data_IF_229055662510
#
_entry.id   IF_229055662510
#
_cell.length_a   1.000
_cell.length_b   1.000
_cell.length_c   1.000
_cell.angle_alpha   90.00
_cell.angle_beta   90.00
_cell.angle_gamma   90.00
#
_symmetry.space_group_name_H-M   'P 1'
#
loop_
_entity.id
_entity.type
_entity.pdbx_description
1 polymer ?
#
# COMPACT_ATOMS: atom_id res chain seq x y z
N UNK A 1 -29.61 61.50 -27.49
CA UNK A 1 -29.11 61.11 -28.16
C UNK A 1 -27.39 60.50 -28.28
N UNK A 2 -27.47 59.29 -27.63
CA UNK A 2 -26.75 58.40 -27.22
C UNK A 2 -25.66 57.68 -27.93
N UNK A 3 -24.69 57.89 -28.43
CA UNK A 3 -23.48 57.30 -29.15
C UNK A 3 -22.57 56.51 -28.37
N UNK A 4 -22.19 55.38 -28.45
CA UNK A 4 -21.28 54.66 -28.00
C UNK A 4 -20.00 54.33 -27.77
N UNK A 5 -19.78 54.99 -26.75
CA UNK A 5 -17.80 54.64 -26.90
C UNK A 5 -17.49 53.34 -26.62
N UNK A 6 -17.34 52.67 -27.77
CA UNK A 6 -16.79 50.69 -27.48
C UNK A 6 -15.22 50.99 -27.82
N UNK A 7 -14.26 50.85 -26.89
CA UNK A 7 -13.21 50.40 -27.02
C UNK A 7 -13.21 49.15 -27.91
N UNK A 8 -12.09 49.36 -29.04
CA UNK A 8 -11.88 47.72 -29.67
C UNK A 8 -11.44 47.24 -29.13
N UNK A 9 -12.45 45.63 -28.89
CA UNK A 9 -11.72 44.64 -28.59
C UNK A 9 -11.02 44.32 -29.37
N UNK A 10 -9.26 43.65 -29.07
CA UNK A 10 -8.09 43.19 -29.77
C UNK A 10 -8.29 41.75 -29.60
N UNK A 11 -7.79 40.95 -30.37
CA UNK A 11 -7.91 39.62 -30.70
C UNK A 11 -6.66 39.58 -29.70
N UNK A 12 -7.27 37.79 -28.98
CA UNK A 12 -6.12 37.90 -27.75
C UNK A 12 -5.16 37.41 -28.09
N UNK A 13 -4.65 36.18 -29.11
CA UNK A 13 -3.82 35.52 -29.87
C UNK A 13 -2.67 36.59 -31.08
N UNK A 14 -3.25 37.90 -32.20
CA UNK A 14 -2.70 38.57 -32.52
C UNK A 14 -2.48 39.87 -32.08
N UNK A 15 -3.33 40.50 -31.24
CA UNK A 15 -3.51 41.48 -30.69
C UNK A 15 -3.97 42.77 -31.84
N UNK A 16 -4.49 42.63 -32.85
CA UNK A 16 -5.11 43.09 -33.90
C UNK A 16 -6.16 43.57 -33.86
N UNK A 17 -7.23 44.75 -33.96
CA UNK A 17 -8.28 45.52 -34.14
C UNK A 17 -9.25 44.88 -35.03
N UNK A 18 -9.02 43.85 -35.40
CA UNK A 18 -10.38 43.11 -36.38
C UNK A 18 -11.37 42.71 -36.43
N UNK A 19 -12.52 43.11 -36.86
CA UNK A 19 -13.53 42.63 -36.39
C UNK A 19 -13.41 40.99 -35.51
N UNK A 20 -13.69 41.63 -33.97
CA UNK A 20 -13.54 40.36 -33.32
C UNK A 20 -14.38 40.03 -32.74
N UNK A 21 -14.63 38.67 -32.29
CA UNK A 21 -16.04 37.87 -31.86
C UNK A 21 -15.28 37.19 -30.30
N UNK A 22 -16.02 37.36 -29.38
CA UNK A 22 -15.64 36.82 -28.16
C UNK A 22 -16.18 35.10 -28.30
N UNK A 23 -15.87 34.18 -27.24
CA UNK A 23 -15.64 32.79 -27.13
C UNK A 23 -16.95 32.85 -25.97
N UNK A 24 -17.94 32.73 -25.83
CA UNK A 24 -18.91 32.70 -24.56
C UNK A 24 -18.11 31.65 -23.42
N UNK A 25 -17.38 30.75 -23.57
CA UNK A 25 -17.09 29.90 -22.90
C UNK A 25 -15.45 30.56 -22.07
N UNK A 26 -15.10 30.89 -23.21
CA UNK A 26 -13.37 31.60 -22.62
C UNK A 26 -13.62 32.82 -22.30
N UNK A 27 -14.86 33.60 -22.54
CA UNK A 27 -14.86 34.84 -22.33
C UNK A 27 -13.96 36.25 -22.65
N UNK A 28 -13.47 35.67 -23.99
CA UNK A 28 -11.75 36.25 -24.67
C UNK A 28 -12.17 36.68 -25.67
N UNK A 29 -11.55 37.85 -26.64
CA UNK A 29 -12.26 38.10 -27.79
C UNK A 29 -10.91 37.74 -28.89
N UNK A 30 -10.99 37.27 -30.36
CA UNK A 30 -10.69 36.47 -31.09
C UNK A 30 -11.26 37.21 -32.61
N UNK A 31 -10.07 37.10 -32.96
CA UNK A 31 -10.76 37.70 -34.49
C UNK A 31 -11.06 36.20 -35.28
N UNK A 32 -11.63 36.71 -36.28
CA UNK A 32 -12.12 35.01 -37.48
C UNK A 32 -11.72 34.07 -37.47
N UNK A 33 -10.21 34.56 -37.55
CA UNK A 33 -9.15 33.10 -38.21
C UNK A 33 -8.58 32.21 -36.63
N UNK A 34 -8.45 33.31 -35.71
CA UNK A 34 -7.79 32.61 -34.39
C UNK A 34 -9.55 32.17 -33.36
N UNK A 35 -10.84 32.51 -33.79
CA UNK A 35 -11.61 31.92 -33.35
C UNK A 35 -11.90 30.67 -34.22
N UNK A 36 -11.80 30.33 -35.55
CA UNK A 36 -11.34 28.96 -35.78
C UNK A 36 -10.71 28.20 -35.49
N UNK A 37 -9.19 28.75 -35.44
CA UNK A 37 -8.19 27.71 -34.66
C UNK A 37 -8.76 27.60 -33.26
N UNK A 38 -9.05 28.26 -32.43
CA UNK A 38 -9.70 28.06 -31.05
C UNK A 38 -10.87 27.22 -31.27
N UNK A 39 -11.65 27.03 -31.95
CA UNK A 39 -12.69 26.24 -32.17
C UNK A 39 -11.89 24.67 -32.72
N UNK A 40 -10.78 24.48 -33.38
CA UNK A 40 -10.29 23.47 -33.96
C UNK A 40 -9.75 22.75 -32.63
N UNK A 41 -9.24 23.33 -32.15
CA UNK A 41 -8.66 23.04 -30.67
C UNK A 41 -9.44 22.45 -29.66
N UNK A 42 -10.44 23.04 -29.59
CA UNK A 42 -11.68 22.54 -29.10
C UNK A 42 -12.02 21.20 -29.25
N UNK A 43 -12.03 21.10 -30.89
CA UNK A 43 -12.63 19.60 -31.74
C UNK A 43 -11.33 18.74 -31.18
N UNK A 44 -9.82 18.84 -31.20
CA UNK A 44 -9.05 17.96 -30.78
C UNK A 44 -9.11 17.37 -29.52
N UNK A 45 -9.55 18.35 -28.41
CA UNK A 45 -9.55 18.37 -27.16
C UNK A 45 -10.72 16.92 -26.85
N UNK A 46 -11.44 17.22 -28.06
CA UNK A 46 -12.89 16.18 -27.10
C UNK A 46 -12.73 14.89 -27.80
N UNK A 47 -11.78 15.17 -29.41
CA UNK A 47 -11.58 14.17 -29.73
C UNK A 47 -10.31 12.97 -28.85
N UNK A 48 -9.40 13.79 -28.34
CA UNK A 48 -8.54 13.27 -27.38
C UNK A 48 -9.07 12.32 -26.13
N UNK A 49 -10.02 13.56 -25.66
CA UNK A 49 -10.98 12.87 -24.08
C UNK A 49 -11.69 11.64 -24.66
N UNK A 50 -11.94 11.60 -25.39
CA UNK A 50 -13.06 10.72 -26.24
C UNK A 50 -11.95 9.27 -26.10
N UNK A 51 -10.75 9.28 -27.28
CA UNK A 51 -9.93 8.28 -27.17
C UNK A 51 -9.55 7.93 -25.77
N UNK A 52 -9.26 8.74 -25.07
CA UNK A 52 -8.70 8.27 -23.92
C UNK A 52 -9.53 7.48 -22.89
N UNK A 53 -10.95 7.74 -22.93
CA UNK A 53 -12.21 7.59 -22.49
C UNK A 53 -12.19 5.59 -22.63
N UNK A 54 -12.41 5.92 -23.72
CA UNK A 54 -12.69 4.37 -24.81
C UNK A 54 -11.33 3.48 -24.31
N UNK A 55 -10.15 4.00 -24.41
CA UNK A 55 -9.04 3.15 -24.08
C UNK A 55 -9.10 2.56 -22.36
N UNK A 56 -9.45 3.78 -21.18
CA UNK A 56 -9.72 3.27 -20.19
C UNK A 56 -10.87 2.08 -20.38
N UNK A 57 -11.93 2.30 -20.84
CA UNK A 57 -13.24 1.24 -20.95
C UNK A 57 -12.57 -0.23 -21.43
N UNK A 58 -12.00 0.22 -23.29
CA UNK A 58 -11.29 -1.21 -23.10
C UNK A 58 -9.96 -1.87 -21.86
N UNK A 59 -9.28 -1.13 -21.43
CA UNK A 59 -8.64 -1.43 -20.60
C UNK A 59 -9.10 -2.18 -19.31
N UNK A 60 -10.00 -1.39 -18.60
CA UNK A 60 -11.35 -2.36 -17.85
C UNK A 60 -11.51 -3.53 -18.19
N UNK A 61 -12.38 -3.45 -19.63
CA UNK A 61 -12.48 -4.55 -19.82
C UNK A 61 -12.04 -5.63 -19.64
N UNK A 62 -10.70 -5.26 -20.23
CA UNK A 62 -9.34 -6.74 -20.71
C UNK A 62 -8.68 -7.16 -19.58
N UNK A 63 -8.85 -5.69 -18.34
CA UNK A 63 -8.06 -6.75 -17.41
C UNK A 63 -9.02 -6.80 -16.52
N UNK A 64 -10.13 -6.52 -16.39
CA UNK A 64 -11.06 -6.34 -14.65
C UNK A 64 -10.69 -5.90 -13.56
N UNK A 65 -11.39 -5.04 -12.99
CA UNK A 65 -10.75 -4.19 -11.87
C UNK A 65 -10.47 -5.35 -10.64
N UNK A 66 -10.94 -6.63 -10.83
CA UNK A 66 -10.80 -7.47 -9.76
C UNK A 66 -9.19 -8.01 -9.73
N UNK A 67 -8.22 -8.67 -11.32
CA UNK A 67 -7.20 -9.02 -11.61
C UNK A 67 -5.89 -7.74 -11.13
N UNK A 68 -6.68 -6.70 -11.43
CA UNK A 68 -5.18 -5.16 -10.81
C UNK A 68 -5.43 -5.73 -9.48
N UNK A 69 -6.38 -6.31 -8.14
CA UNK A 69 -6.30 -6.35 -7.17
C UNK A 69 -5.68 -7.23 -6.87
N UNK A 70 -5.96 -8.33 -7.43
CA UNK A 70 -5.37 -9.99 -7.08
C UNK A 70 -3.73 -9.76 -7.75
N UNK A 71 -3.48 -9.27 -8.68
CA UNK A 71 -1.75 -8.47 -8.78
C UNK A 71 -1.35 -8.21 -7.89
N UNK A 72 -1.65 -7.38 -7.05
CA UNK A 72 -1.41 -6.24 -6.23
C UNK A 72 -1.15 -7.29 -4.60
N UNK A 73 -2.06 -8.15 -4.79
CA UNK A 73 -1.96 -9.27 -3.89
C UNK A 73 -1.19 -9.88 -3.77
N UNK A 74 -1.05 -10.72 -5.25
CA UNK A 74 0.05 -11.45 -5.57
C UNK A 74 1.32 -10.96 -5.41
N UNK A 75 1.58 -9.81 -5.80
CA UNK A 75 2.92 -8.65 -5.50
C UNK A 75 3.21 -8.75 -3.97
N UNK A 76 2.74 -8.70 -3.15
CA UNK A 76 2.27 -8.29 -1.48
C UNK A 76 2.75 -9.62 -1.26
N UNK A 77 2.51 -10.72 -1.94
CA UNK A 77 2.11 -12.22 -1.01
C UNK A 77 3.70 -12.71 -1.36
N UNK A 78 4.48 -12.59 -2.65
CA UNK A 78 5.53 -12.78 -3.34
C UNK A 78 6.48 -11.76 -2.86
N UNK A 79 6.62 -10.61 -2.04
CA UNK A 79 7.95 -10.20 -1.54
C UNK A 79 8.20 -10.28 -0.17
N UNK A 80 6.43 -10.32 0.32
CA UNK A 80 6.52 -10.96 2.01
C UNK A 80 7.19 -12.36 1.89
N UNK A 81 7.01 -13.19 1.62
CA UNK A 81 7.58 -14.37 1.22
C UNK A 81 8.93 -14.22 1.18
N UNK A 82 9.37 -13.40 0.53
CA UNK A 82 10.65 -12.79 -0.10
C UNK A 82 11.68 -12.81 1.29
N UNK A 83 10.77 -11.32 2.10
CA UNK A 83 11.63 -10.59 3.25
C UNK A 83 11.79 -12.02 4.26
N UNK A 84 10.72 -12.33 4.64
CA UNK A 84 10.88 -13.99 5.48
C UNK A 84 11.92 -14.50 5.29
N UNK A 85 11.87 -15.12 4.30
CA UNK A 85 13.09 -16.05 3.66
C UNK A 85 14.41 -15.41 3.69
N UNK A 86 14.72 -14.20 3.55
CA UNK A 86 15.98 -13.59 3.42
C UNK A 86 16.46 -13.50 5.20
N UNK A 87 15.07 -13.00 5.87
CA UNK A 87 15.44 -12.04 7.37
C UNK A 87 16.17 -14.01 7.73
N UNK A 88 15.07 -15.26 7.84
CA UNK A 88 15.26 -16.32 8.54
C UNK A 88 16.74 -16.84 7.87
N UNK A 89 17.05 -16.43 6.77
CA UNK A 89 18.56 -17.11 5.90
C UNK A 89 19.39 -15.98 6.48
N UNK A 90 19.55 -14.55 7.07
CA UNK A 90 20.34 -13.92 7.79
C UNK A 90 20.02 -14.36 9.11
N UNK A 91 19.12 -14.70 10.05
CA UNK A 91 19.11 -14.82 10.85
C UNK A 91 20.21 -16.56 11.34
N UNK A 92 20.09 -17.99 10.32
CA UNK A 92 21.09 -19.04 10.04
C UNK A 92 22.07 -18.36 9.91
N UNK A 93 22.66 -17.06 9.44
CA UNK A 93 23.99 -17.41 9.08
C UNK A 93 24.88 -16.52 10.52
N UNK A 94 23.71 -15.65 11.05
CA UNK A 94 24.16 -14.95 12.41
C UNK A 94 24.67 -16.09 13.52
N UNK A 95 23.94 -16.87 13.48
CA UNK A 95 23.88 -18.47 14.45
C UNK A 95 24.93 -18.91 14.27
N UNK A 96 25.14 -19.26 13.05
CA UNK A 96 26.14 -19.87 12.16
C UNK A 96 27.74 -19.16 12.38
N UNK A 97 27.91 -18.03 12.00
CA UNK A 97 29.24 -17.09 12.76
C UNK A 97 29.22 -17.38 14.46
N UNK A 98 28.33 -16.72 14.91
CA UNK A 98 28.55 -16.24 16.43
C UNK A 98 28.87 -17.72 16.93
N UNK A 99 28.27 -18.92 16.45
CA UNK A 99 28.65 -19.99 17.16
C UNK A 99 29.84 -21.00 16.88
N UNK A 100 30.33 -20.19 15.75
CA UNK A 100 31.88 -21.01 14.80
C UNK A 100 33.04 -19.80 15.73
N UNK A 101 32.69 -18.64 16.23
CA UNK A 101 33.80 -17.81 16.93
C UNK A 101 34.16 -18.09 17.85
N UNK A 102 32.72 -18.62 18.78
CA UNK A 102 32.55 -18.84 20.39
C UNK A 102 33.47 -19.84 20.17
N UNK A 103 33.00 -21.56 19.35
CA UNK A 103 33.86 -22.34 19.52
C UNK A 103 35.38 -22.17 18.93
N UNK A 104 35.63 -21.65 18.06
CA UNK A 104 36.79 -21.04 17.84
C UNK A 104 38.17 -20.63 19.35
N UNK A 105 36.92 -19.33 19.70
CA UNK A 105 37.72 -18.96 21.10
C UNK A 105 37.94 -20.17 22.19
N UNK A 106 37.21 -20.94 22.32
CA UNK A 106 36.71 -21.79 23.40
C UNK A 106 38.22 -22.92 23.14
N UNK A 107 38.10 -23.47 21.95
CA UNK A 107 39.70 -24.54 21.46
C UNK A 107 41.02 -23.51 21.72
N UNK A 108 40.79 -22.59 21.18
CA UNK A 108 41.85 -21.91 21.53
C UNK A 108 42.52 -21.41 23.42
N UNK A 109 41.16 -21.23 24.18
CA UNK A 109 41.68 -21.25 25.50
C UNK A 109 42.34 -23.35 26.16
N UNK A 110 41.81 -23.71 25.09
CA UNK A 110 41.47 -25.38 25.67
C UNK A 110 43.25 -25.71 25.30
N UNK A 111 43.52 -25.08 24.03
CA UNK A 111 44.79 -25.20 23.59
C UNK A 111 45.75 -24.42 24.60
N UNK A 112 45.71 -23.29 24.54
CA UNK A 112 46.51 -22.60 25.36
C UNK A 112 46.55 -23.48 27.16
N UNK A 113 45.56 -24.03 27.94
CA UNK A 113 45.63 -24.75 28.98
C UNK A 113 46.40 -26.12 28.81
N UNK A 114 46.35 -26.60 27.84
CA UNK A 114 47.13 -27.84 27.26
C UNK A 114 48.60 -27.66 27.29
N UNK A 115 49.03 -27.02 26.22
CA UNK A 115 50.26 -26.37 26.52
C UNK A 115 51.00 -26.13 27.34
N UNK A 116 50.29 -25.21 28.80
CA UNK A 116 50.31 -24.99 29.88
C UNK A 116 50.56 -26.45 30.80
N UNK A 117 50.01 -27.01 30.73
CA UNK A 117 49.66 -28.26 31.78
C UNK A 117 50.69 -29.03 31.39
N UNK A 118 51.15 -29.16 29.75
CA UNK A 118 52.09 -30.72 28.96
C UNK A 118 54.08 -29.77 29.79
N UNK A 119 53.81 -28.47 29.32
CA UNK A 119 54.72 -27.75 29.75
C UNK A 119 55.43 -27.97 31.10
N UNK A 120 54.38 -27.42 32.18
CA UNK A 120 54.67 -27.32 33.68
C UNK A 120 54.95 -28.85 33.96
N UNK A 121 54.48 -30.36 33.43
CA UNK A 121 54.80 -31.43 33.53
C UNK A 121 56.62 -31.87 33.12
N UNK A 122 56.66 -31.28 31.56
CA UNK A 122 58.45 -31.83 31.60
C UNK A 122 58.64 -31.05 32.35
N UNK A 123 58.48 -29.77 32.71
CA UNK A 123 59.79 -28.88 33.37
C UNK A 123 59.69 -29.40 35.23
N UNK A 124 58.93 -30.24 35.23
CA UNK A 124 58.28 -30.60 36.78
C UNK A 124 58.34 -29.47 37.26
N UNK A 125 57.73 -27.98 37.33
CA UNK A 125 57.30 -27.26 37.79
C UNK A 125 55.96 -26.85 37.97
N UNK A 126 55.45 -27.57 38.69
CA UNK A 126 53.71 -27.81 39.40
C UNK A 126 53.94 -27.48 40.58
N UNK A 127 53.39 -25.98 40.98
CA UNK A 127 52.90 -26.16 42.32
C UNK A 127 51.48 -26.09 42.68
N UNK A 128 50.59 -26.43 43.93
CA UNK A 128 49.22 -25.80 44.63
C UNK A 128 48.87 -25.09 43.56
N UNK A 129 49.03 -23.93 43.78
CA UNK A 129 48.43 -22.98 43.43
C UNK A 129 48.41 -22.53 41.26
N UNK A 130 49.42 -23.81 40.85
CA UNK A 130 49.21 -23.86 39.25
C UNK A 130 48.13 -24.73 39.25
N UNK A 131 47.89 -26.02 40.36
CA UNK A 131 47.05 -27.02 40.07
C UNK A 131 45.33 -26.27 40.30
N UNK A 132 45.10 -25.67 41.48
CA UNK A 132 44.13 -24.77 42.27
C UNK A 132 44.08 -23.95 40.17
N UNK A 133 44.78 -23.55 39.65
CA UNK A 133 44.28 -22.55 38.37
C UNK A 133 43.89 -22.95 37.57
N UNK A 134 44.26 -23.83 37.12
CA UNK A 134 43.69 -25.23 36.09
C UNK A 134 42.75 -26.07 36.23
N UNK A 135 42.29 -26.61 37.37
CA UNK A 135 41.21 -26.97 38.13
C UNK A 135 39.84 -26.08 38.05
N UNK A 136 40.10 -24.90 38.13
CA UNK A 136 39.32 -23.51 38.04
C UNK A 136 38.97 -23.51 36.53
N UNK A 137 40.07 -23.51 35.48
CA UNK A 137 40.00 -23.22 34.48
C UNK A 137 39.00 -24.47 33.49
N UNK A 138 39.78 -25.44 34.13
CA UNK A 138 38.92 -26.82 33.38
C UNK A 138 37.23 -26.42 33.75
N UNK A 139 36.86 -26.33 35.03
CA UNK A 139 35.82 -25.97 35.51
C UNK A 139 34.49 -24.70 35.17
N UNK A 140 35.42 -23.55 34.67
CA UNK A 140 34.62 -22.63 34.23
C UNK A 140 34.50 -23.34 32.36
N UNK A 141 35.49 -23.94 31.69
CA UNK A 141 35.07 -24.04 30.19
C UNK A 141 34.21 -25.08 30.60
N UNK A 142 33.67 -26.07 31.40
CA UNK A 142 32.72 -27.02 31.08
C UNK A 142 31.83 -26.21 31.31
N UNK A 143 31.29 -25.27 32.41
CA UNK A 143 30.17 -24.04 32.21
C UNK A 143 29.91 -23.93 30.91
N UNK A 144 30.83 -23.30 30.48
CA UNK A 144 30.78 -22.05 28.78
C UNK A 144 30.13 -23.34 28.01
N UNK A 145 30.69 -24.87 27.97
CA UNK A 145 29.90 -25.61 26.84
C UNK A 145 29.27 -26.22 27.10
N UNK A 146 28.44 -26.27 28.54
CA UNK A 146 26.92 -26.74 28.52
C UNK A 146 25.97 -25.26 28.88
N UNK A 147 26.36 -24.52 28.69
CA UNK A 147 25.43 -22.93 27.94
C UNK A 147 26.18 -22.28 26.98
N UNK A 148 25.42 -22.23 25.77
CA UNK A 148 25.80 -21.84 24.45
C UNK A 148 26.13 -20.01 25.06
N UNK A 149 27.26 -19.68 24.90
CA UNK A 149 27.22 -18.30 26.09
C UNK A 149 26.59 -16.97 24.56
N UNK A 150 26.07 -16.61 25.49
CA UNK A 150 25.08 -15.97 25.14
C UNK A 150 24.01 -15.23 23.24
N UNK A 151 23.59 -16.61 22.95
CA UNK A 151 22.84 -16.37 21.54
C UNK A 151 21.27 -16.28 22.19
N UNK A 152 20.73 -15.97 22.66
CA UNK A 152 19.66 -15.67 22.88
C UNK A 152 19.00 -15.07 21.51
N UNK A 153 17.91 -15.99 20.90
CA UNK A 153 16.75 -15.68 20.39
C UNK A 153 15.47 -15.23 20.32
N UNK A 154 15.40 -14.39 20.18
CA UNK A 154 14.19 -13.30 20.54
C UNK A 154 13.53 -12.79 19.21
N UNK A 155 11.88 -13.07 19.42
CA UNK A 155 10.80 -12.65 18.40
C UNK A 155 10.39 -11.02 18.58
N UNK A 156 11.00 -10.39 17.80
CA UNK A 156 10.93 -9.42 17.74
C UNK A 156 9.38 -8.73 17.24
N UNK A 157 8.46 -8.80 18.17
CA UNK A 157 7.19 -8.10 17.91
C UNK A 157 6.61 -7.27 16.96
N UNK A 158 7.76 -6.58 15.96
CA UNK A 158 7.50 -5.31 15.37
C UNK A 158 6.89 -6.40 13.56
N UNK A 159 5.67 -5.62 14.08
CA UNK A 159 4.68 -5.66 12.97
C UNK A 159 5.30 -5.32 11.75
N UNK A 160 6.62 -5.15 11.43
CA UNK A 160 7.06 -4.48 10.07
C UNK A 160 7.47 -5.70 9.28
N UNK A 161 7.78 -6.59 9.49
CA UNK A 161 7.98 -7.35 8.44
C UNK A 161 7.04 -8.33 8.07
N UNK A 162 5.76 -8.18 8.32
CA UNK A 162 4.45 -8.70 7.26
C UNK A 162 3.03 -7.47 7.79
N UNK A 163 3.71 -7.04 6.37
CA UNK A 163 1.94 -6.07 6.55
C UNK A 163 0.44 -6.39 6.54
N UNK A 164 -0.20 -6.36 6.93
CA UNK A 164 -1.73 -7.07 6.49
C UNK A 164 -2.61 -6.58 5.26
N UNK A 165 -2.76 -6.81 4.44
CA UNK A 165 -3.37 -6.55 3.30
C UNK A 165 -4.88 -6.64 3.89
N UNK A 166 -5.51 -4.97 4.40
CA UNK A 166 -7.15 -5.31 4.50
C UNK A 166 -7.66 -4.40 3.49
N UNK A 167 -8.88 -5.21 2.89
CA UNK A 167 -9.57 -4.35 1.84
C UNK A 167 -11.09 -3.75 2.54
N UNK A 168 -11.12 -2.77 2.37
CA UNK A 168 -12.31 -1.53 1.91
C UNK A 168 -13.22 -1.33 1.50
N UNK A 169 -14.36 -1.32 1.03
CA UNK A 169 -15.17 -0.85 -0.02
C UNK A 169 -15.36 0.62 0.63
N UNK A 170 -15.19 1.62 -0.42
CA UNK A 170 -15.39 2.98 -0.84
C UNK A 170 -16.77 3.62 -1.04
N UNK A 171 -17.46 3.81 -0.82
CA UNK A 171 -18.82 4.06 -1.73
C UNK A 171 -18.60 4.61 -3.02
N UNK A 172 -19.20 5.16 -3.88
CA UNK A 172 -19.01 5.63 -4.85
C UNK A 172 -18.87 7.42 -4.95
N UNK A 173 -18.10 7.94 -6.17
CA UNK A 173 -18.45 9.33 -6.64
C UNK A 173 -20.03 9.31 -7.38
N UNK A 174 -20.35 10.05 -7.07
CA UNK A 174 -21.69 10.56 -8.13
C UNK A 174 -21.21 11.16 -9.06
N UNK A 175 -21.85 10.98 -10.27
CA UNK A 175 -21.93 11.79 -11.57
C UNK A 175 -23.20 12.63 -11.07
N UNK A 176 -22.16 14.17 -11.48
CA UNK A 176 -23.06 15.17 -10.98
C UNK A 176 -24.27 15.12 -12.00
N UNK A 177 -25.22 14.88 -12.31
CA UNK A 177 -26.21 15.15 -13.11
C UNK A 177 -26.67 16.76 -13.40
N UNK A 178 -26.28 17.02 -14.55
CA UNK A 178 -27.07 18.41 -14.87
C UNK A 178 -27.44 18.27 -16.41
N UNK A 179 -28.71 17.57 -16.46
CA UNK A 179 -29.85 18.12 -17.80
C UNK A 179 -30.33 19.21 -17.46
N UNK A 180 -30.60 20.13 -18.67
CA UNK A 180 -31.86 20.49 -18.86
C UNK A 180 -32.63 20.42 -20.29
N UNK A 181 -32.62 19.07 -20.97
CA UNK A 181 -33.64 19.10 -22.03
C UNK A 181 -34.86 19.58 -22.25
N UNK A 182 -35.10 20.60 -23.13
CA UNK A 182 -36.85 20.69 -22.50
C UNK A 182 -37.89 19.97 -23.19
N UNK A 183 -39.05 19.52 -22.82
CA UNK A 183 -39.91 18.90 -22.91
C UNK A 183 -40.63 19.40 -23.97
N UNK A 184 -40.59 18.45 -25.07
CA UNK A 184 -41.66 18.95 -26.13
C UNK A 184 -42.88 17.83 -26.18
N UNK A 185 -44.02 17.62 -26.20
CA UNK A 185 -45.56 16.98 -26.19
C UNK A 185 -45.71 16.11 -27.44
N UNK A 186 -45.68 14.92 -27.13
CA UNK A 186 -46.47 14.06 -28.25
C UNK A 186 -47.53 13.07 -27.37
N UNK A 187 -49.06 13.49 -26.91
CA UNK A 187 -49.94 12.81 -27.16
C UNK A 187 -50.09 11.98 -27.76
N UNK A 188 -50.70 10.45 -27.25
CA UNK A 188 -51.58 9.35 -28.02
C UNK A 188 -51.89 8.23 -26.84
N UNK A 189 -53.29 8.48 -26.18
CA UNK A 189 -54.67 7.81 -25.57
C UNK A 189 -54.01 6.20 -25.85
N UNK A 190 -54.23 5.39 -25.03
CA UNK A 190 -55.51 4.23 -24.82
C UNK A 190 -54.89 3.40 -23.54
N UNK A 191 -55.42 3.14 -22.43
CA UNK A 191 -56.86 2.57 -22.15
C UNK A 191 -56.20 1.09 -22.11
N UNK A 192 -56.80 0.67 -20.88
CA UNK A 192 -57.88 -0.08 -20.16
C UNK A 192 -57.13 -1.38 -18.90
N UNK A 193 -57.47 -1.37 -17.82
CA UNK A 193 -58.02 -2.18 -16.89
C UNK A 193 -57.37 -3.24 -16.59
N UNK A 194 -57.01 -3.64 -15.42
CA UNK A 194 -57.55 -4.29 -14.35
C UNK A 194 -56.42 -4.35 -13.01
N UNK A 195 -57.29 -4.26 -11.90
CA UNK A 195 -57.46 -5.33 -10.70
C UNK A 195 -56.64 -6.42 -10.22
N UNK A 196 -56.10 -6.63 -9.05
CA UNK A 196 -56.66 -6.47 -7.50
C UNK A 196 -55.66 -7.46 -6.82
N UNK A 197 -55.57 -6.53 -5.22
CA UNK A 197 -54.61 -6.99 -4.84
C UNK A 197 -54.75 -8.50 -3.51
N UNK A 198 -54.02 -8.37 -2.41
CA UNK A 198 -54.08 -9.53 -1.19
C UNK A 198 -53.43 -11.03 -1.54
N UNK A 199 -52.94 -11.73 -0.31
CA UNK A 199 -52.88 -11.61 0.97
C UNK A 199 -51.37 -11.70 1.58
N UNK A 200 -50.86 -10.98 2.35
CA UNK A 200 -51.42 -11.01 4.49
C UNK A 200 -51.64 -12.40 4.62
N UNK A 201 -51.70 -12.99 6.02
CA UNK A 201 -50.48 -12.68 7.20
C UNK A 201 -50.07 -14.40 7.69
N UNK A 202 -49.47 -14.41 8.58
CA UNK A 202 -48.25 -14.43 9.35
C UNK A 202 -48.84 -15.71 10.90
N UNK A 203 -47.58 -15.81 11.22
CA UNK A 203 -47.61 -16.76 12.57
C UNK A 203 -46.36 -17.04 12.83
N UNK A 204 -45.83 -16.84 13.79
CA UNK A 204 -45.26 -16.65 14.54
C UNK A 204 -44.79 -17.66 15.82
N UNK A 205 -44.00 -17.69 16.87
CA UNK A 205 -43.27 -18.18 18.09
C UNK A 205 -42.04 -18.82 17.87
N UNK A 206 -41.16 -19.08 18.66
CA UNK A 206 -40.69 -18.17 20.13
C UNK A 206 -39.55 -18.76 20.32
N UNK A 207 -39.21 -17.84 20.86
CA UNK A 207 -38.27 -17.24 22.22
C UNK A 207 -36.85 -18.79 22.55
N UNK A 208 -35.44 -18.45 23.11
CA UNK A 208 -35.33 -18.00 24.03
C UNK A 208 -34.07 -18.17 24.47
N UNK A 209 -32.68 -17.00 24.90
CA UNK A 209 -31.78 -17.47 26.00
C UNK A 209 -30.17 -17.88 24.86
N UNK A 210 -28.92 -17.45 24.90
CA UNK A 210 -28.27 -16.48 26.25
C UNK A 210 -27.16 -16.20 25.58
N UNK A 211 -26.26 -15.02 26.23
CA UNK A 211 -25.23 -14.57 26.58
C UNK A 211 -23.77 -15.28 25.52
N UNK A 212 -22.96 -14.58 25.17
CA UNK A 212 -22.08 -13.34 25.88
C UNK A 212 -20.87 -12.63 25.48
N UNK A 213 -21.00 -11.49 25.36
CA UNK A 213 -19.30 -10.43 25.64
C UNK A 213 -18.04 -10.92 24.68
N UNK A 214 -18.20 -9.73 24.15
CA UNK A 214 -16.48 -9.40 24.18
C UNK A 214 -16.60 -8.03 24.17
N UNK A 215 -15.32 -7.21 24.51
CA UNK A 215 -15.54 -5.97 24.59
C UNK A 215 -14.00 -5.65 23.43
N UNK A 216 -14.80 -4.56 22.33
CA UNK A 216 -13.96 -3.90 21.34
C UNK A 216 -13.54 -2.60 21.59
N UNK A 217 -12.53 -2.08 22.25
CA UNK A 217 -12.51 -0.66 22.13
C UNK A 217 -10.79 -0.79 22.28
N UNK A 218 -9.80 -0.73 21.34
CA UNK A 218 -8.53 -0.24 21.18
C UNK A 218 -7.92 0.66 19.65
N UNK A 219 -8.41 1.94 19.73
CA UNK A 219 -8.36 2.98 18.84
C UNK A 219 -6.39 2.71 18.31
N UNK A 220 -6.43 2.52 16.80
CA UNK A 220 -5.20 1.96 16.63
C UNK A 220 -4.93 3.14 15.21
N UNK A 221 -3.95 4.52 15.41
CA UNK A 221 -3.42 4.92 14.26
C UNK A 221 -2.94 4.02 13.04
N UNK A 222 -3.56 4.00 12.35
CA UNK A 222 -3.38 3.68 10.89
C UNK A 222 -2.55 4.76 9.77
N UNK A 223 -1.40 4.35 9.73
CA UNK A 223 -0.80 5.32 8.54
C UNK A 223 -1.06 4.81 7.62
N UNK A 224 -2.19 5.88 6.89
CA UNK A 224 -2.33 5.85 5.34
C UNK A 224 -1.30 5.76 4.84
N UNK A 225 -0.73 5.08 3.85
CA UNK A 225 0.64 5.54 3.28
C UNK A 225 -0.62 6.09 1.45
N UNK A 226 -0.09 7.50 1.66
CA UNK A 226 -0.57 8.25 0.41
C UNK A 226 0.74 8.28 -0.90
N UNK A 227 0.40 7.48 -1.74
CA UNK A 227 1.04 7.75 -2.65
C UNK A 227 0.84 8.88 -3.54
N UNK A 228 1.58 9.81 -3.84
CA UNK A 228 1.46 10.96 -4.48
C UNK A 228 2.07 10.70 -5.47
N UNK A 229 1.62 10.55 -6.72
CA UNK A 229 2.43 11.33 -8.09
C UNK A 229 2.48 12.41 -8.59
N UNK A 230 3.28 12.46 -9.26
CA UNK A 230 3.55 13.27 -10.03
C UNK A 230 4.79 14.62 -9.03
N UNK A 231 6.39 14.71 -10.01
CA UNK A 231 6.14 14.60 -11.42
C UNK A 231 7.30 14.02 -11.61
#
# INVERSE_FOLDING_TARGET
>A
MSTLNSTPKLCHRCTKDRLTSACDGCHVSFCVKHLTEHQQELYQTIDNISEENDSLKRELSQRGIEKILLEQIDTWEKETINKIRSTSKTARTDIKQLTEESTNRLISIMNKLSNELHKNQKDHQYIEDNLNRWTKQIEELKKELQIPPNIESFLEDDSTIVRLIKIKSSEKIEPNQTDPSPQTESRRENRSSKMAPSSTSPSDSSAALNKSESIANQSSYTAVIQISHAT
#
